data_IF_302459629141
#
_entry.id   IF_302459629141
#
_cell.length_a   1.000
_cell.length_b   1.000
_cell.length_c   1.000
_cell.angle_alpha   90.00
_cell.angle_beta   90.00
_cell.angle_gamma   90.00
#
_symmetry.space_group_name_H-M   'P 1'
#
loop_
_entity.id
_entity.type
_entity.pdbx_description
1 polymer ?
#
# COMPACT_ATOMS: atom_id res chain seq x y z
N UNK A 1 13.52 35.20 -0.86
CA UNK A 1 12.74 34.35 -1.54
C UNK A 1 11.56 33.75 -1.19
N UNK A 2 10.37 33.92 -0.86
CA UNK A 2 9.25 32.96 -0.28
C UNK A 2 9.34 32.02 -1.17
N UNK A 3 9.81 30.35 -0.71
CA UNK A 3 8.98 29.50 -1.20
C UNK A 3 7.52 29.37 -0.55
N UNK A 4 6.75 29.75 -1.61
CA UNK A 4 5.18 29.26 -2.04
C UNK A 4 5.60 27.80 -2.21
N UNK A 5 4.51 27.61 -0.73
CA UNK A 5 3.87 26.32 -0.73
C UNK A 5 4.30 25.26 -2.04
N UNK A 6 5.02 23.93 -1.36
CA UNK A 6 4.51 22.58 -1.64
C UNK A 6 3.21 22.28 -1.22
N UNK A 7 2.31 23.32 -2.09
CA UNK A 7 1.38 22.35 -1.85
C UNK A 7 0.69 20.92 -2.56
N UNK A 8 0.38 19.90 -1.47
CA UNK A 8 -0.07 18.53 -1.65
C UNK A 8 0.53 17.85 -2.73
N UNK A 9 1.88 17.24 -2.60
CA UNK A 9 1.98 16.28 -3.07
C UNK A 9 1.15 15.30 -3.41
N UNK A 10 0.27 14.95 -3.80
CA UNK A 10 -1.25 14.17 -4.18
C UNK A 10 -0.54 13.02 -3.12
N UNK A 11 -1.16 13.10 -2.28
CA UNK A 11 -0.98 11.54 -1.01
C UNK A 11 -1.19 10.24 -2.16
N UNK A 12 -1.53 10.39 -3.14
CA UNK A 12 -1.77 8.90 -3.90
C UNK A 12 0.02 8.29 -4.58
N UNK A 13 0.79 9.72 -5.29
CA UNK A 13 2.08 9.79 -5.49
C UNK A 13 2.56 9.15 -5.16
N UNK A 14 2.59 10.21 -3.53
CA UNK A 14 3.55 9.05 -2.19
C UNK A 14 3.22 8.11 -1.91
N UNK A 15 2.12 7.40 -2.37
CA UNK A 15 1.76 6.15 -2.17
C UNK A 15 2.82 4.68 -2.48
N UNK A 16 2.78 5.32 -4.28
CA UNK A 16 3.43 4.48 -5.27
C UNK A 16 4.73 4.39 -4.83
N UNK A 17 5.67 5.68 -4.18
CA UNK A 17 6.59 5.27 -3.46
C UNK A 17 6.78 4.05 -3.04
N UNK A 18 6.17 3.74 -1.96
CA UNK A 18 6.35 2.87 -1.16
C UNK A 18 6.37 1.29 -1.64
N UNK A 19 5.21 1.19 -2.90
CA UNK A 19 5.45 0.31 -3.64
C UNK A 19 6.69 -0.47 -4.12
N UNK A 20 7.38 0.57 -5.09
CA UNK A 20 8.78 0.84 -5.29
C UNK A 20 9.58 0.10 -4.19
N UNK A 21 9.55 0.48 -3.00
CA UNK A 21 10.17 0.33 -1.89
C UNK A 21 10.32 -0.52 -1.42
N UNK A 22 9.16 -1.64 -1.42
CA UNK A 22 9.08 -3.05 -1.03
C UNK A 22 9.57 -4.04 -2.31
N UNK A 23 9.65 -3.71 -3.38
CA UNK A 23 10.57 -4.64 -4.33
C UNK A 23 11.50 -4.46 -4.43
N UNK A 24 12.59 -3.08 -4.06
CA UNK A 24 13.88 -2.75 -4.58
C UNK A 24 14.66 -3.07 -4.10
N UNK A 25 14.68 -3.41 -2.83
CA UNK A 25 15.77 -3.85 -2.06
C UNK A 25 15.51 -4.79 -1.21
N UNK A 26 16.93 -5.30 -0.87
CA UNK A 26 17.29 -7.18 -0.54
C UNK A 26 17.11 -7.47 1.03
N UNK A 27 16.94 -6.65 2.05
CA UNK A 27 16.26 -6.94 2.93
C UNK A 27 15.22 -5.95 3.76
N UNK A 28 14.50 -6.08 4.83
CA UNK A 28 13.56 -5.63 5.71
C UNK A 28 14.42 -4.34 5.71
N UNK A 29 15.24 -4.65 6.38
CA UNK A 29 15.75 -3.32 7.45
C UNK A 29 16.10 -1.81 6.55
N UNK A 30 16.63 -2.64 5.27
CA UNK A 30 16.68 -1.51 4.24
C UNK A 30 15.62 -0.79 3.46
N UNK A 31 14.68 -1.59 3.34
CA UNK A 31 13.46 -1.07 3.11
C UNK A 31 12.67 -0.11 4.02
N UNK A 32 12.70 -0.76 5.51
CA UNK A 32 12.51 0.30 6.41
C UNK A 32 12.92 1.44 6.55
N UNK A 33 14.52 1.59 6.39
CA UNK A 33 15.45 2.99 6.26
C UNK A 33 14.43 3.70 5.35
N UNK A 34 14.82 3.19 3.86
CA UNK A 34 14.73 3.47 2.72
C UNK A 34 13.30 4.35 2.75
N UNK A 35 11.53 3.89 3.59
CA UNK A 35 10.48 4.34 3.55
C UNK A 35 10.69 5.14 4.78
N UNK A 36 11.34 5.30 5.38
CA UNK A 36 11.57 6.16 6.15
C UNK A 36 12.08 8.08 5.57
N UNK A 37 13.71 7.10 4.99
CA UNK A 37 13.93 8.58 4.29
C UNK A 37 12.83 9.24 3.42
N UNK A 38 12.39 8.56 2.47
CA UNK A 38 11.77 8.43 1.71
C UNK A 38 10.15 10.04 2.17
N UNK A 39 9.57 9.08 3.12
CA UNK A 39 8.62 9.85 3.50
C UNK A 39 9.14 11.37 4.33
N UNK A 40 10.16 11.57 4.90
CA UNK A 40 10.63 12.90 5.63
C UNK A 40 10.91 13.76 4.70
N UNK A 41 10.75 13.10 3.03
CA UNK A 41 11.57 14.45 2.28
C UNK A 41 10.01 15.11 2.48
N UNK A 42 8.52 14.62 2.41
CA UNK A 42 7.25 15.12 2.16
C UNK A 42 6.55 14.97 3.06
N UNK A 43 6.14 13.84 4.14
CA UNK A 43 5.53 13.87 5.49
C UNK A 43 6.45 13.56 6.52
N UNK A 44 6.96 14.30 7.19
CA UNK A 44 8.23 14.38 8.10
C UNK A 44 7.25 15.07 9.37
N UNK A 45 6.23 13.65 9.22
CA UNK A 45 5.12 13.33 10.64
C UNK A 45 5.41 11.89 11.29
N UNK A 46 5.88 11.03 12.42
CA UNK A 46 5.42 10.46 12.54
C UNK A 46 4.79 9.27 12.23
N UNK A 47 3.41 9.20 12.07
CA UNK A 47 2.57 8.86 11.24
C UNK A 47 2.75 7.94 10.04
N UNK A 48 3.12 9.49 9.17
CA UNK A 48 3.77 9.39 7.86
C UNK A 48 4.65 8.33 7.58
N UNK A 49 6.03 8.43 8.30
CA UNK A 49 6.79 7.58 8.03
C UNK A 49 6.33 6.32 8.50
N UNK A 50 5.66 5.74 9.60
CA UNK A 50 4.73 4.83 9.49
C UNK A 50 4.21 3.99 8.79
N UNK A 51 3.09 4.91 8.17
CA UNK A 51 2.25 4.61 7.04
C UNK A 51 3.63 3.58 5.75
N UNK A 52 4.35 4.62 5.46
CA UNK A 52 5.38 4.13 4.75
C UNK A 52 6.30 2.98 4.84
N UNK A 53 6.31 2.77 6.29
CA UNK A 53 7.11 1.94 6.53
C UNK A 53 6.49 0.07 6.45
N UNK A 54 4.63 0.46 7.37
CA UNK A 54 4.01 -0.24 7.16
C UNK A 54 3.70 -1.13 5.89
N UNK A 55 3.52 -0.16 4.95
CA UNK A 55 3.58 -0.04 3.64
C UNK A 55 4.00 -1.27 3.18
N UNK A 56 5.27 -0.10 2.52
CA UNK A 56 6.70 -1.12 2.32
C UNK A 56 6.69 -2.19 2.81
N UNK A 57 7.25 -2.06 3.50
CA UNK A 57 7.51 -3.53 4.80
C UNK A 57 6.42 -5.25 4.49
N UNK A 58 5.58 -4.41 4.34
CA UNK A 58 4.35 -5.57 3.95
C UNK A 58 4.40 -5.89 2.50
N UNK A 59 4.60 -5.42 1.45
CA UNK A 59 4.97 -5.46 0.49
C UNK A 59 6.29 -6.58 0.31
N UNK A 60 7.04 -6.26 0.89
CA UNK A 60 8.48 -6.60 1.23
C UNK A 60 7.93 -8.34 1.56
N UNK A 61 7.26 -8.42 2.62
CA UNK A 61 7.67 -9.73 3.08
C UNK A 61 6.39 -10.49 2.66
N UNK A 62 5.82 -9.94 1.82
CA UNK A 62 4.39 -10.79 0.79
C UNK A 62 5.49 -11.02 -0.44
N UNK A 63 6.01 -10.55 -0.94
CA UNK A 63 7.34 -10.78 -1.99
C UNK A 63 7.75 -11.90 -1.89
N UNK A 64 8.60 -11.61 -0.51
CA UNK A 64 9.76 -12.61 0.09
C UNK A 64 8.76 -14.07 1.02
N UNK A 65 6.90 -14.11 0.11
CA UNK A 65 6.36 -16.02 0.92
C UNK A 65 6.04 -15.40 1.92
N UNK A 66 6.13 -14.76 2.79
CA UNK A 66 5.66 -14.40 4.40
C UNK A 66 4.48 -14.73 4.07
N UNK A 67 3.73 -15.75 5.51
CA UNK A 67 2.32 -15.75 5.73
C UNK A 67 1.40 -14.52 5.69
N UNK A 68 -0.07 -14.78 5.76
CA UNK A 68 -0.94 -13.12 6.68
C UNK A 68 -1.12 -12.94 7.55
N UNK A 69 -0.45 -14.55 8.46
CA UNK A 69 -0.02 -14.20 9.84
C UNK A 69 0.91 -13.75 9.98
N UNK A 70 1.91 -13.99 9.68
CA UNK A 70 3.61 -13.14 9.68
C UNK A 70 3.42 -11.69 9.56
N UNK A 71 2.86 -11.26 8.48
CA UNK A 71 2.61 -10.05 8.19
C UNK A 71 1.41 -9.11 9.32
N UNK A 72 0.79 -9.57 9.58
CA UNK A 72 0.21 -9.09 10.88
C UNK A 72 0.58 -9.08 11.61
N UNK A 73 1.47 -9.94 12.21
CA UNK A 73 2.18 -10.02 13.69
C UNK A 73 3.54 -8.97 13.46
N UNK A 74 4.05 -8.84 11.89
CA UNK A 74 4.76 -7.51 11.87
C UNK A 74 3.91 -6.20 12.18
N UNK A 75 2.95 -6.34 11.55
CA UNK A 75 2.15 -5.04 11.61
C UNK A 75 1.55 -4.15 12.60
N UNK A 76 1.53 -5.23 13.74
CA UNK A 76 0.60 -5.20 14.87
C UNK A 76 1.78 -5.15 16.21
N UNK A 77 2.66 -5.88 16.15
CA UNK A 77 3.76 -6.21 16.45
C UNK A 77 4.82 -4.82 16.93
N UNK A 78 5.51 -4.19 15.59
CA UNK A 78 6.53 -3.25 14.80
C UNK A 78 5.39 -1.85 15.30
N UNK A 79 4.14 -1.64 14.49
CA UNK A 79 3.61 -0.26 14.64
C UNK A 79 2.65 -0.01 15.07
N UNK A 80 2.02 -1.31 16.44
CA UNK A 80 0.84 -0.89 17.25
C UNK A 80 -0.71 -0.89 16.75
N UNK A 81 -0.44 -1.06 15.29
CA UNK A 81 -1.86 -1.25 14.68
C UNK A 81 -2.92 -2.23 14.85
N UNK A 82 -3.93 -1.70 15.58
CA UNK A 82 -5.10 -2.51 15.71
C UNK A 82 -6.07 -3.56 14.47
N UNK A 83 -5.42 -4.46 14.39
CA UNK A 83 -6.46 -5.41 12.89
C UNK A 83 -7.33 -6.55 13.81
N UNK A 84 -7.74 -6.18 14.80
CA UNK A 84 -9.06 -7.11 15.45
C UNK A 84 -10.40 -7.29 14.84
N UNK A 85 -10.56 -5.96 14.35
CA UNK A 85 -11.50 -5.86 13.23
C UNK A 85 -11.76 -6.52 11.79
N UNK A 86 -13.14 -7.05 11.71
CA UNK A 86 -12.74 -7.51 10.60
C UNK A 86 -13.57 -6.48 9.65
N UNK A 87 -13.77 -6.84 8.15
CA UNK A 87 -13.95 -5.99 7.22
C UNK A 87 -15.99 -5.70 7.29
N UNK A 88 -16.02 -6.73 7.70
CA UNK A 88 -17.71 -6.36 7.76
C UNK A 88 -18.06 -5.83 9.05
N UNK A 89 -17.33 -5.85 10.10
CA UNK A 89 -17.62 -4.97 11.11
C UNK A 89 -16.93 -3.53 10.94
N UNK A 90 -15.75 -3.22 10.00
CA UNK A 90 -15.63 -1.48 9.71
C UNK A 90 -16.19 -1.23 8.86
N UNK A 91 -17.02 -1.85 8.05
CA UNK A 91 -18.22 -1.53 6.87
C UNK A 91 -19.35 -0.59 7.45
N UNK A 92 -19.80 -1.17 8.71
CA UNK A 92 -20.65 -0.54 9.21
C UNK A 92 -20.89 0.58 10.05
N UNK A 93 -19.40 1.36 10.26
CA UNK A 93 -19.10 2.62 11.20
C UNK A 93 -18.19 3.08 10.43
N UNK A 94 -17.27 2.95 9.44
CA UNK A 94 -16.52 3.50 8.92
C UNK A 94 -16.62 4.97 8.15
N UNK A 95 -16.26 5.98 8.32
CA UNK A 95 -16.40 6.76 7.48
C UNK A 95 -15.51 8.04 7.19
N UNK A 96 -15.45 8.60 6.85
CA UNK A 96 -14.08 9.18 5.27
C UNK A 96 -13.10 9.88 6.32
N UNK A 97 -12.07 9.29 5.92
CA UNK A 97 -10.96 9.32 6.83
C UNK A 97 -9.62 9.15 6.13
N UNK A 98 -8.75 10.64 5.52
CA UNK A 98 -7.47 10.79 4.84
C UNK A 98 -5.97 9.85 5.85
N UNK A 99 -6.57 10.02 7.19
CA UNK A 99 -5.29 10.16 7.75
C UNK A 99 -4.90 8.88 7.86
N UNK A 100 -3.71 8.59 8.16
CA UNK A 100 -2.67 7.31 8.13
C UNK A 100 -3.38 6.13 8.90
N UNK A 101 -3.71 6.58 10.60
CA UNK A 101 -4.35 5.51 10.89
C UNK A 101 -6.06 5.65 10.46
N UNK A 102 -6.17 6.42 10.15
CA UNK A 102 -8.01 5.84 9.12
C UNK A 102 -7.67 5.35 7.86
N UNK A 103 -6.72 4.95 7.33
CA UNK A 103 -6.74 3.90 6.05
C UNK A 103 -6.10 2.65 6.33
N UNK A 104 -4.89 2.96 6.78
CA UNK A 104 -3.40 2.03 6.37
C UNK A 104 -4.32 0.76 7.36
N UNK A 105 -4.76 0.66 8.64
CA UNK A 105 -5.38 -0.72 9.24
C UNK A 105 -6.56 -1.56 8.51
N UNK A 106 -7.26 -0.47 8.13
CA UNK A 106 -8.34 -0.75 7.07
C UNK A 106 -7.81 -1.44 5.64
N UNK A 107 -6.64 -1.01 5.24
CA UNK A 107 -6.13 -1.36 3.74
C UNK A 107 -5.55 -2.90 4.30
N UNK A 108 -4.96 -2.63 5.67
CA UNK A 108 -4.26 -4.32 5.57
C UNK A 108 -5.46 -5.22 5.89
N UNK A 109 -6.06 -5.16 7.00
CA UNK A 109 -7.30 -6.16 6.63
C UNK A 109 -7.99 -6.35 5.71
N UNK A 110 -8.09 -5.36 4.49
CA UNK A 110 -8.97 -5.90 3.61
C UNK A 110 -7.92 -6.67 2.83
N UNK A 111 -7.03 -6.77 2.94
CA UNK A 111 -5.60 -7.99 1.87
C UNK A 111 -5.53 -9.06 2.66
N UNK A 112 -6.05 -9.21 4.56
CA UNK A 112 -5.79 -10.20 5.10
C UNK A 112 -6.95 -11.24 5.05
N UNK A 113 -8.17 -10.75 5.14
CA UNK A 113 -9.37 -11.26 4.97
C UNK A 113 -9.41 -11.58 3.44
N UNK A 114 -8.81 -11.04 1.93
CA UNK A 114 -9.31 -11.41 0.78
C UNK A 114 -8.59 -12.85 0.57
N UNK A 115 -9.15 -13.73 -0.15
CA UNK A 115 -8.91 -14.56 -1.37
C UNK A 115 -7.86 -14.69 -1.95
N UNK A 116 -7.96 -13.77 -2.95
CA UNK A 116 -6.98 -13.47 -4.44
C UNK A 116 -6.85 -11.76 -4.70
N UNK A 117 -6.16 -11.66 -5.33
CA UNK A 117 -6.14 -10.07 -5.12
C UNK A 117 -7.34 -9.75 -5.74
N UNK A 118 -8.18 -9.52 -6.64
CA UNK A 118 -9.58 -9.01 -7.12
C UNK A 118 -10.48 -8.98 -5.62
N UNK A 119 -10.55 -9.91 -4.45
CA UNK A 119 -11.44 -9.85 -3.41
C UNK A 119 -10.35 -8.66 -2.58
N UNK A 120 -9.19 -8.43 -2.55
CA UNK A 120 -8.37 -7.32 -1.63
C UNK A 120 -8.85 -6.06 -2.09
N UNK A 121 -9.19 -6.06 -3.51
CA UNK A 121 -9.24 -4.67 -3.96
C UNK A 121 -11.14 -4.67 -3.54
N UNK A 122 -12.10 -5.27 -4.09
CA UNK A 122 -13.35 -5.51 -3.49
C UNK A 122 -13.65 -5.58 -2.14
N UNK A 123 -12.58 -5.90 -1.24
CA UNK A 123 -13.01 -5.91 0.05
C UNK A 123 -12.64 -4.26 0.71
N UNK A 124 -11.52 -3.90 0.06
CA UNK A 124 -10.50 -2.21 -0.12
C UNK A 124 -12.01 -1.45 0.16
N UNK A 125 -12.83 -1.13 -1.42
CA UNK A 125 -13.35 -0.36 -1.97
C UNK A 125 -14.92 -0.14 -1.26
N UNK A 126 -15.04 -2.04 -0.60
CA UNK A 126 -16.74 -2.29 -0.12
C UNK A 126 -16.30 -1.13 1.46
N UNK A 127 -15.62 -0.95 2.39
CA UNK A 127 -15.55 -0.22 3.42
C UNK A 127 -15.84 1.36 3.12
N UNK A 128 -15.55 1.72 1.27
CA UNK A 128 -16.35 3.27 1.53
C UNK A 128 -15.00 4.01 2.31
N UNK A 129 -15.69 5.78 1.97
CA UNK A 129 -14.74 6.59 2.55
C UNK A 129 -13.20 6.90 1.69
N UNK A 130 -12.27 6.66 2.00
CA UNK A 130 -11.07 6.71 0.94
C UNK A 130 -10.82 6.10 0.48
N UNK A 131 -11.69 5.47 -0.48
CA UNK A 131 -11.79 3.22 -0.86
C UNK A 131 -10.66 4.04 -1.63
N UNK A 132 -10.21 4.55 -2.66
CA UNK A 132 -8.80 4.96 -3.38
C UNK A 132 -7.27 4.88 -3.01
N UNK A 133 -7.21 5.15 -1.54
CA UNK A 133 -6.36 5.06 -0.80
C UNK A 133 -5.95 3.33 -0.51
N UNK A 134 -7.48 3.20 -0.04
CA UNK A 134 -7.31 1.88 0.85
C UNK A 134 -7.03 0.64 -0.51
N UNK A 135 -7.31 0.83 -1.76
CA UNK A 135 -7.48 -0.24 -2.60
C UNK A 135 -5.90 0.15 -2.84
N UNK A 136 -5.48 1.31 -3.28
CA UNK A 136 -4.20 1.23 -3.55
C UNK A 136 -3.24 0.49 -2.74
N UNK A 137 -3.64 0.45 -1.87
CA UNK A 137 -2.35 -0.01 -0.66
C UNK A 137 -2.94 -1.84 -0.30
N UNK A 138 -3.88 -2.02 -0.72
CA UNK A 138 -4.23 -3.21 -0.15
C UNK A 138 -4.02 -3.97 -1.56
N UNK A 139 -4.05 -3.52 -2.39
CA UNK A 139 -3.72 -3.90 -4.01
C UNK A 139 -2.35 -4.24 -4.28
N UNK A 140 -1.53 -3.45 -3.42
CA UNK A 140 -0.06 -3.85 -3.87
C UNK A 140 0.77 -4.53 -2.64
N UNK A 141 0.36 -4.96 -1.81
CA UNK A 141 0.00 -5.74 -0.87
C UNK A 141 -0.02 -7.03 -1.24
N UNK A 142 -1.28 -7.45 -1.87
CA UNK A 142 -2.04 -8.01 -2.36
C UNK A 142 -1.21 -8.78 -3.92
N UNK A 143 -0.94 -7.77 -4.93
CA UNK A 143 0.05 -8.29 -6.16
C UNK A 143 1.15 -9.00 -4.92
N UNK A 144 1.86 -8.34 -4.55
CA UNK A 144 3.50 -8.85 -4.06
C UNK A 144 2.96 -10.72 -3.19
N UNK A 145 1.84 -10.22 -2.66
CA UNK A 145 1.28 -11.38 -1.69
C UNK A 145 0.87 -12.87 -3.23
N UNK A 146 -0.32 -12.47 -4.17
CA UNK A 146 -0.52 -13.52 -5.06
C UNK A 146 0.10 -13.92 -6.58
N UNK A 147 1.27 -12.57 -6.18
CA UNK A 147 2.22 -12.75 -7.66
C UNK A 147 1.45 -13.08 -9.14
N UNK A 148 0.27 -12.43 -8.70
CA UNK A 148 -1.11 -12.20 -10.31
C UNK A 148 -1.46 -11.09 -10.08
N UNK A 149 -1.88 -10.44 -10.67
CA UNK A 149 -3.49 -9.42 -11.16
C UNK A 149 -4.00 -9.43 -11.87
N UNK A 150 -5.25 -10.09 -12.07
CA UNK A 150 -5.89 -10.78 -13.11
C UNK A 150 -5.57 -10.03 -14.49
N UNK A 151 -5.62 -10.48 -15.49
CA UNK A 151 -5.26 -10.01 -17.02
C UNK A 151 -6.77 -9.10 -17.43
N UNK A 152 -7.33 -9.44 -16.96
CA UNK A 152 -8.79 -8.91 -17.36
C UNK A 152 -8.65 -7.41 -16.94
N UNK A 153 -8.30 -7.54 -15.50
CA UNK A 153 -7.87 -6.22 -14.93
C UNK A 153 -7.13 -5.64 -15.07
N UNK A 154 -5.65 -5.81 -15.49
CA UNK A 154 -4.38 -5.47 -15.75
C UNK A 154 -4.67 -4.63 -17.36
N UNK A 155 -5.30 -5.30 -18.31
CA UNK A 155 -5.27 -4.47 -19.28
C UNK A 155 -6.40 -3.32 -19.27
N UNK A 156 -7.75 -3.58 -18.54
CA UNK A 156 -8.34 -2.35 -18.97
C UNK A 156 -7.76 -1.43 -17.86
N UNK A 157 -6.92 -1.39 -16.99
CA UNK A 157 -6.00 -0.47 -16.14
C UNK A 157 -4.93 0.32 -17.11
N UNK A 158 -4.44 -1.04 -18.28
CA UNK A 158 -3.63 0.11 -19.21
C UNK A 158 -3.97 0.63 -19.96
N UNK A 159 -5.37 0.54 -20.22
CA UNK A 159 -5.34 1.28 -21.33
C UNK A 159 -5.52 3.12 -20.52
N UNK A 160 -6.24 3.00 -19.61
CA UNK A 160 -6.13 4.39 -18.20
C UNK A 160 -5.22 4.94 -18.18
N UNK A 161 -3.82 4.35 -18.48
CA UNK A 161 -2.52 4.35 -18.39
C UNK A 161 -2.06 5.71 -19.52
N UNK A 162 -1.24 6.82 -18.85
CA UNK A 162 -0.33 7.46 -20.09
C UNK A 162 0.74 6.36 -20.60
N UNK A 163 1.15 6.83 -21.63
CA UNK A 163 2.00 6.13 -22.65
C UNK A 163 3.73 5.97 -21.75
N UNK A 164 4.16 7.11 -21.34
CA UNK A 164 5.38 7.03 -20.01
C UNK A 164 5.22 6.11 -18.67
N UNK A 165 3.75 6.45 -18.14
CA UNK A 165 3.72 5.27 -17.36
C UNK A 165 3.83 3.91 -17.68
N UNK A 166 2.95 3.57 -18.47
CA UNK A 166 2.94 2.53 -19.27
C UNK A 166 4.31 1.86 -19.34
N UNK A 167 5.27 2.67 -20.20
CA UNK A 167 6.86 2.23 -19.99
C UNK A 167 7.59 2.15 -18.69
N UNK A 168 7.40 3.04 -17.68
CA UNK A 168 8.28 3.30 -16.58
C UNK A 168 7.93 1.51 -15.98
N UNK A 169 5.90 1.16 -15.55
CA UNK A 169 5.53 -0.26 -15.06
C UNK A 169 6.47 -1.22 -15.90
N UNK A 170 6.40 -1.50 -17.59
CA UNK A 170 7.06 -2.30 -18.03
C UNK A 170 8.62 -2.44 -17.90
N UNK A 171 9.45 -1.27 -17.45
CA UNK A 171 10.68 -1.17 -17.50
C UNK A 171 10.89 -2.08 -15.50
N UNK A 172 9.90 -1.85 -14.65
CA UNK A 172 9.91 -1.87 -13.32
C UNK A 172 9.50 -3.58 -13.51
N UNK A 173 8.92 -4.21 -13.97
CA UNK A 173 8.43 -5.35 -14.02
C UNK A 173 9.92 -6.33 -14.33
N UNK A 174 10.33 -5.60 -15.35
CA UNK A 174 11.18 -6.82 -16.28
C UNK A 174 12.65 -6.48 -15.00
N UNK A 175 12.84 -5.66 -14.27
CA UNK A 175 13.90 -5.12 -13.23
C UNK A 175 13.80 -6.15 -11.75
N UNK A 176 12.56 -6.35 -11.48
CA UNK A 176 12.24 -6.67 -10.13
C UNK A 176 11.36 -7.35 -9.83
N UNK A 177 10.26 -7.84 -11.09
CA UNK A 177 9.70 -9.37 -10.86
C UNK A 177 10.44 -10.27 -12.36
#
# INVERSE_FOLDING_TARGET
>A
MRFKSLQVIDLRAFLLIFFFLGWAFASLDEVMEKAEKFAAVTHNHPEGIKEAQVTSGAIYLARKGATKNQIREFVVGKFGYDLTRTIDVIRTDYKFDVSCQGSVPQAITAFLESMDFEDAIRNAISIGGDSDTIACIAGGIAEAFYEEVPREISEVVTMYLPQEMRGTIKAFYKRFA
#
